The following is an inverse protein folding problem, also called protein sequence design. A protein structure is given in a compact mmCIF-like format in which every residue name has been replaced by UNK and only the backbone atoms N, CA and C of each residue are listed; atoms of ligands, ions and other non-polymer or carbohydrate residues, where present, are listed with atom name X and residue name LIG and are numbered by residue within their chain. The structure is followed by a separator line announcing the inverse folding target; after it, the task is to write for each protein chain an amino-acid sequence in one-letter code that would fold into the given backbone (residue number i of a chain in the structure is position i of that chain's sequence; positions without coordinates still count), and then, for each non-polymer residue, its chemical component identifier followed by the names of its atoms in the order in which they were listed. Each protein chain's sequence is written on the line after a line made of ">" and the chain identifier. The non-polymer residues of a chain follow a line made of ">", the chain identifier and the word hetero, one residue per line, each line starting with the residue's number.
data_IF_693305229606
#
_entry.id   IF_693305229606
#
_cell.length_a   1.000
_cell.length_b   1.000
_cell.length_c   1.000
_cell.angle_alpha   90.00
_cell.angle_beta   90.00
_cell.angle_gamma   90.00
#
_symmetry.space_group_name_H-M   'P 1'
#
loop_
_entity.id
_entity.type
_entity.pdbx_description
1 polymer ?
#
# COMPACT_ATOMS: atom_id res chain seq x y z
N UNK A 1 -8.60 14.87 -2.83
CA UNK A 1 -7.18 14.38 -3.13
C UNK A 1 -6.63 12.75 -3.32
N UNK A 2 -6.21 12.43 -3.96
CA UNK A 2 -5.95 10.67 -3.71
C UNK A 2 -5.17 10.50 -2.94
N UNK A 3 -5.60 8.84 -2.27
CA UNK A 3 -4.58 8.97 -1.63
C UNK A 3 -3.69 7.50 -1.94
N UNK A 4 -2.72 7.39 -1.74
CA UNK A 4 -1.85 6.69 -2.15
C UNK A 4 -1.31 5.45 -1.03
N UNK A 5 -1.41 4.13 -1.44
CA UNK A 5 -0.63 3.22 -0.33
C UNK A 5 0.24 2.42 -1.01
N UNK A 6 1.07 1.76 -0.47
CA UNK A 6 2.19 0.44 -1.07
C UNK A 6 1.56 -0.65 -0.01
N UNK A 7 1.44 -1.43 -0.87
CA UNK A 7 1.05 -3.13 -0.10
C UNK A 7 2.77 -4.04 0.17
N UNK A 8 2.48 -3.96 1.58
CA UNK A 8 3.99 -4.35 2.34
C UNK A 8 4.45 -5.65 2.31
N UNK A 9 3.18 -6.54 1.72
CA UNK A 9 2.82 -8.28 1.64
C UNK A 9 2.33 -8.61 0.85
N UNK A 10 2.03 -9.74 -0.36
CA UNK A 10 1.06 -10.41 -1.16
C UNK A 10 0.26 -10.48 0.19
N UNK A 11 -1.25 -10.42 -0.65
CA UNK A 11 -2.32 -10.97 -0.21
C UNK A 11 -3.76 -11.02 -0.97
N UNK A 12 -4.75 -11.87 -1.35
CA UNK A 12 -5.54 -11.95 -1.68
C UNK A 12 -6.98 -10.66 -1.58
N UNK A 13 -7.55 -10.14 -2.23
CA UNK A 13 -8.84 -9.36 -1.86
C UNK A 13 -10.01 -10.06 -3.15
N UNK A 14 -10.73 -10.24 -2.20
CA UNK A 14 -12.67 -10.66 -2.95
C UNK A 14 -12.86 -9.40 -3.32
N UNK A 15 -13.02 -9.16 -4.33
CA UNK A 15 -14.02 -7.95 -5.08
C UNK A 15 -15.56 -8.10 -5.14
N UNK A 16 -16.19 -7.06 -4.41
CA UNK A 16 -17.29 -7.47 -4.59
C UNK A 16 -18.54 -6.79 -5.75
N UNK A 17 -19.19 -7.95 -6.25
CA UNK A 17 -19.96 -7.53 -7.14
C UNK A 17 -21.22 -6.58 -7.26
N UNK A 18 -21.55 -6.13 -7.89
CA UNK A 18 -22.89 -5.33 -7.68
C UNK A 18 -23.97 -5.68 -8.70
N UNK A 19 -23.84 -6.81 -9.35
CA UNK A 19 -24.77 -7.70 -10.06
C UNK A 19 -25.92 -8.00 -9.36
N UNK A 20 -27.36 -7.83 -9.96
CA UNK A 20 -28.31 -8.62 -9.39
C UNK A 20 -28.36 -10.05 -9.60
N UNK A 21 -28.05 -10.44 -10.49
CA UNK A 21 -27.86 -12.29 -11.09
C UNK A 21 -27.52 -13.16 -10.62
N UNK A 22 -25.98 -12.54 -10.17
CA UNK A 22 -25.03 -14.09 -9.94
C UNK A 22 -23.94 -13.78 -8.56
N UNK A 23 -23.34 -15.13 -8.11
CA UNK A 23 -22.63 -14.58 -7.54
C UNK A 23 -21.58 -14.88 -7.85
N UNK A 24 -20.51 -13.95 -8.30
CA UNK A 24 -19.10 -13.80 -9.10
C UNK A 24 -18.41 -13.71 -7.81
N UNK A 25 -17.30 -14.43 -7.27
CA UNK A 25 -16.22 -14.27 -6.51
C UNK A 25 -15.35 -13.65 -7.53
N UNK A 26 -14.55 -12.49 -7.89
CA UNK A 26 -13.13 -12.00 -8.22
C UNK A 26 -12.58 -11.79 -7.34
N UNK A 27 -11.32 -12.65 -7.16
CA UNK A 27 -10.54 -12.30 -6.24
C UNK A 27 -9.05 -11.82 -7.22
N UNK A 28 -8.64 -11.01 -6.39
CA UNK A 28 -7.03 -10.40 -7.13
C UNK A 28 -6.29 -10.39 -6.63
N UNK A 29 -4.91 -10.86 -6.53
CA UNK A 29 -3.48 -11.16 -5.77
C UNK A 29 -2.95 -9.68 -5.28
N UNK A 30 -2.73 -9.02 -4.51
CA UNK A 30 -1.95 -7.70 -4.65
C UNK A 30 -0.87 -8.11 -4.19
N UNK A 31 0.07 -8.04 -4.96
CA UNK A 31 1.62 -8.46 -4.81
C UNK A 31 2.25 -7.13 -3.93
N UNK A 32 3.51 -7.84 -3.19
CA UNK A 32 4.02 -6.78 -2.52
C UNK A 32 4.98 -6.04 -3.23
N UNK A 33 4.18 -4.44 -2.78
CA UNK A 33 5.26 -3.26 -3.75
C UNK A 33 3.97 -2.84 -4.55
N UNK A 34 3.15 -3.46 -4.92
CA UNK A 34 2.34 -2.80 -5.54
C UNK A 34 1.69 -1.26 -5.21
N UNK A 35 1.14 -0.16 -6.43
CA UNK A 35 0.71 0.96 -5.38
C UNK A 35 -0.73 1.09 -5.47
N UNK A 36 -1.23 1.56 -4.61
CA UNK A 36 -2.36 1.42 -4.19
C UNK A 36 -3.21 2.68 -4.31
N UNK A 37 -4.17 3.45 -5.55
CA UNK A 37 -4.47 4.56 -4.64
C UNK A 37 -6.03 4.65 -4.91
N UNK A 38 -6.82 5.34 -3.91
CA UNK A 38 -7.52 5.59 -3.38
C UNK A 38 -7.95 6.92 -4.16
N UNK A 39 -8.99 6.78 -5.19
CA UNK A 39 -9.42 8.09 -5.78
C UNK A 39 -10.34 8.71 -5.13
N UNK A 40 -11.24 9.86 -5.20
CA UNK A 40 -12.24 10.69 -4.47
C UNK A 40 -14.05 9.73 -4.97
N UNK A 41 -13.62 9.25 -5.76
CA UNK A 41 -14.88 8.54 -5.94
C UNK A 41 -15.54 7.20 -4.74
N UNK A 42 -16.69 7.51 -4.81
CA UNK A 42 -17.12 6.57 -3.55
C UNK A 42 -19.09 6.40 -3.67
N UNK A 43 -19.65 5.13 -3.53
CA UNK A 43 -19.94 4.33 -3.77
C UNK A 43 -20.69 3.70 -2.22
N UNK A 44 -22.07 3.94 -2.32
CA UNK A 44 -22.79 3.71 -0.79
C UNK A 44 -23.68 2.70 -1.19
N UNK A 45 -24.04 1.27 -0.41
CA UNK A 45 -24.96 0.42 -0.91
C UNK A 45 -25.48 -0.36 0.99
N UNK A 46 -26.69 -0.55 0.70
CA UNK A 46 -27.53 -0.33 1.95
C UNK A 46 -26.79 -1.43 2.82
N UNK A 47 -26.29 -2.71 1.76
CA UNK A 47 -25.96 -3.86 2.61
C UNK A 47 -24.52 -3.92 3.02
N UNK A 48 -23.34 -3.18 2.30
CA UNK A 48 -22.04 -3.07 2.89
C UNK A 48 -21.33 -1.59 2.99
N UNK A 49 -22.63 -0.80 3.09
CA UNK A 49 -21.94 0.22 3.42
C UNK A 49 -21.08 1.36 2.60
N UNK A 50 -19.86 2.03 2.86
CA UNK A 50 -19.38 2.89 2.03
C UNK A 50 -18.08 1.72 1.54
N UNK A 51 -18.03 1.84 -0.22
CA UNK A 51 -17.15 2.14 -0.94
C UNK A 51 -16.26 3.10 -1.35
N UNK A 52 -14.82 2.54 -2.07
CA UNK A 52 -13.98 3.79 -2.44
C UNK A 52 -13.53 2.88 -3.77
N UNK A 53 -13.39 3.83 -4.98
CA UNK A 53 -12.28 3.46 -5.87
C UNK A 53 -11.23 3.30 -6.15
N UNK A 54 -10.67 1.88 -6.01
CA UNK A 54 -9.25 2.05 -6.02
C UNK A 54 -8.69 1.34 -7.15
N UNK A 55 -7.30 2.06 -7.43
CA UNK A 55 -6.50 1.92 -8.61
C UNK A 55 -5.07 0.77 -8.30
N UNK A 56 -5.20 -0.31 -8.63
CA UNK A 56 -3.90 -1.16 -8.64
C UNK A 56 -2.79 -1.06 -9.24
N UNK A 57 -1.63 -0.52 -9.76
CA UNK A 57 -0.41 -0.40 -10.64
C UNK A 57 -1.07 0.29 -11.79
N UNK A 58 -2.37 0.70 -11.57
CA UNK A 58 -2.71 1.81 -13.23
C UNK A 58 -3.22 0.46 -14.07
N UNK A 59 -3.31 -1.24 -13.45
CA UNK A 59 -3.77 -2.10 -14.50
C UNK A 59 -5.59 -2.44 -13.97
N UNK A 60 -5.52 -2.45 -12.54
CA UNK A 60 -6.42 -2.69 -12.16
C UNK A 60 -7.70 -1.66 -11.33
N UNK A 61 -9.08 -1.75 -11.68
CA UNK A 61 -10.02 -0.72 -10.95
C UNK A 61 -10.77 -1.22 -10.36
N UNK A 62 -11.26 -0.99 -9.45
CA UNK A 62 -12.66 -1.77 -8.62
C UNK A 62 -12.68 -1.09 -7.51
N UNK A 63 -14.48 -0.82 -6.98
CA UNK A 63 -14.71 -0.78 -6.05
C UNK A 63 -14.60 -1.90 -4.36
N UNK A 64 -12.98 -0.48 -3.79
CA UNK A 64 -13.04 -1.88 -1.96
C UNK A 64 -14.04 -1.05 -1.43
N UNK A 65 -14.75 -1.86 -0.41
CA UNK A 65 -15.24 -1.32 1.14
C UNK A 65 -13.76 -0.78 1.60
N UNK A 66 -14.86 0.43 2.09
CA UNK A 66 -13.78 0.82 2.78
C UNK A 66 -13.47 0.02 4.55
N UNK A 67 -14.25 -0.38 4.76
CA UNK A 67 -13.76 -1.64 6.00
C UNK A 67 -13.13 -2.63 5.59
N UNK A 68 -12.75 -2.77 4.68
CA UNK A 68 -11.47 -3.77 3.89
C UNK A 68 -10.37 -2.85 3.90
N UNK A 69 -10.20 -1.68 3.12
CA UNK A 69 -8.94 -0.37 3.63
C UNK A 69 -8.42 -0.27 4.73
N UNK A 70 -9.34 -0.46 5.65
CA UNK A 70 -9.27 -0.24 6.97
C UNK A 70 -8.21 -1.57 7.35
N UNK A 71 -9.06 -2.27 7.01
CA UNK A 71 -8.50 -3.95 7.95
C UNK A 71 -7.01 -4.33 7.04
N UNK A 72 -6.62 -3.68 6.16
CA UNK A 72 -5.52 -4.29 5.48
C UNK A 72 -4.45 -2.93 6.16
N UNK A 73 -5.29 -1.47 6.63
CA UNK A 73 -3.78 -1.16 7.05
C UNK A 73 -3.61 -1.73 8.67
N UNK A 74 -5.03 -1.85 9.46
CA UNK A 74 -4.66 -2.09 10.41
C UNK A 74 -3.39 -3.27 11.01
N UNK A 75 -3.95 -4.25 10.02
CA UNK A 75 -3.00 -5.98 9.53
C UNK A 75 -1.48 -5.51 9.24
N UNK A 76 -1.12 -4.13 8.53
CA UNK A 76 -0.21 -4.08 8.41
C UNK A 76 0.41 -4.88 6.62
N UNK A 77 -0.78 -4.76 6.11
CA UNK A 77 -1.03 -5.28 4.76
C UNK A 77 -0.24 -4.31 3.41
N UNK A 78 -0.63 -2.90 3.97
CA UNK A 78 -0.79 -1.93 3.35
C UNK A 78 -0.01 -0.60 4.47
N UNK A 79 0.32 0.15 3.29
CA UNK A 79 1.25 1.37 4.74
C UNK A 79 1.13 2.59 3.73
N UNK A 80 0.21 4.03 3.86
CA UNK A 80 0.61 5.03 3.23
C UNK A 80 1.61 5.80 3.20
N UNK A 81 1.76 6.31 1.91
CA UNK A 81 2.82 7.15 1.06
C UNK A 81 3.67 7.65 2.43
N UNK A 82 2.91 8.51 3.12
CA UNK A 82 3.52 9.19 4.53
C UNK A 82 3.87 8.84 5.68
N UNK A 83 3.40 7.36 6.05
CA UNK A 83 3.82 6.71 7.09
C UNK A 83 5.21 5.74 6.59
N UNK A 84 5.14 5.64 4.87
CA UNK A 84 6.50 5.00 4.66
C UNK A 84 7.72 6.39 4.70
N UNK A 85 7.70 7.74 4.21
CA UNK A 85 8.66 8.52 4.28
C UNK A 85 8.71 8.82 5.51
N UNK A 86 7.83 8.53 6.89
CA UNK A 86 7.81 9.25 8.21
C UNK A 86 8.66 8.07 8.90
N UNK A 87 8.72 6.62 8.37
CA UNK A 87 9.69 5.66 8.99
C UNK A 87 10.95 5.74 8.01
N UNK A 88 11.26 5.82 6.88
CA UNK A 88 12.31 6.24 6.54
C UNK A 88 13.17 7.36 7.10
N UNK A 89 12.84 8.36 7.47
CA UNK A 89 13.20 9.71 8.49
C UNK A 89 13.68 9.10 9.62
N UNK A 90 12.59 8.13 10.27
CA UNK A 90 12.92 7.85 11.48
C UNK A 90 14.17 6.46 11.66
N UNK A 91 14.18 5.77 11.15
CA UNK A 91 15.24 4.65 10.68
C UNK A 91 16.85 5.49 10.46
N UNK A 92 16.31 6.36 9.69
CA UNK A 92 18.32 7.04 9.20
C UNK A 92 18.22 7.71 10.77
N UNK A 93 17.48 8.24 11.25
CA UNK A 93 17.73 9.22 12.84
C UNK A 93 18.39 8.05 13.88
N UNK A 94 17.94 6.87 13.72
CA UNK A 94 18.04 5.50 14.34
C UNK A 94 19.56 4.97 14.22
N UNK A 95 19.53 4.82 12.98
CA UNK A 95 20.83 4.77 12.66
C UNK A 95 22.32 5.32 12.86
N UNK A 96 22.01 6.89 13.13
CA UNK A 96 22.82 8.00 13.48
C UNK A 96 23.00 7.39 15.06
N UNK A 97 21.77 6.98 15.51
CA UNK A 97 21.93 7.17 17.33
C UNK A 97 22.71 5.50 17.25
N UNK A 98 22.62 4.50 16.73
CA UNK A 98 22.86 3.23 16.68
C UNK A 98 25.19 3.66 16.78
N UNK A 99 25.53 4.07 15.35
CA UNK A 99 26.61 4.54 15.04
C UNK A 99 27.28 4.98 16.41
N UNK A 100 26.20 6.39 17.38
CA UNK A 100 26.88 6.67 17.78
C UNK A 100 26.81 6.25 19.51
N UNK A 101 26.40 4.84 19.61
CA UNK A 101 26.25 4.12 20.63
C UNK A 101 27.50 2.84 20.18
N UNK A 102 27.80 2.66 19.31
CA UNK A 102 28.59 1.20 18.72
C UNK A 102 27.63 0.53 18.77
N UNK A 103 26.58 0.60 18.77
CA UNK A 103 25.59 -0.84 18.99
C UNK A 103 25.43 -1.50 17.21
N UNK A 104 26.14 -2.40 16.96
CA UNK A 104 26.13 -2.72 15.45
C UNK A 104 24.84 -3.70 15.35
N UNK A 105 24.05 -4.35 16.47
CA UNK A 105 22.67 -5.11 16.34
C UNK A 105 22.08 -4.26 15.80
N UNK A 106 21.48 -3.68 16.83
CA UNK A 106 20.89 -2.13 17.01
C UNK A 106 20.61 -1.85 15.06
N UNK A 107 22.10 -1.53 14.51
CA UNK A 107 22.67 -0.72 13.55
C UNK A 107 22.50 -1.52 12.14
N UNK A 108 22.86 -3.01 12.32
CA UNK A 108 22.10 -3.97 11.41
C UNK A 108 20.64 -4.01 11.04
N UNK A 109 20.27 -4.19 11.85
CA UNK A 109 18.67 -4.43 12.01
C UNK A 109 17.51 -2.95 11.34
N UNK A 110 18.12 -1.74 11.83
CA UNK A 110 17.74 -0.87 11.60
C UNK A 110 18.31 -0.62 9.76
N UNK A 111 19.45 -0.39 9.52
CA UNK A 111 19.62 -0.52 7.96
C UNK A 111 19.11 -1.18 7.34
N UNK A 112 18.61 -3.05 7.72
CA UNK A 112 17.65 -3.68 6.51
C UNK A 112 16.83 -3.16 6.51
N UNK A 113 16.01 -2.70 7.83
CA UNK A 113 14.52 -1.92 7.54
C UNK A 113 14.20 -0.53 6.39
N UNK A 114 15.65 0.03 6.97
CA UNK A 114 15.76 1.07 5.63
C UNK A 114 15.87 0.56 4.32
N UNK A 115 16.40 -0.17 4.04
CA UNK A 115 16.81 -0.99 2.74
C UNK A 115 15.55 -1.14 1.99
N UNK A 116 14.81 -1.94 2.79
CA UNK A 116 12.92 -2.62 2.78
C UNK A 116 12.42 -1.26 2.15
N UNK A 117 12.78 -0.43 3.46
CA UNK A 117 11.45 0.70 2.83
C UNK A 117 11.65 1.39 1.74
N UNK A 118 13.13 1.76 1.45
CA UNK A 118 13.81 2.70 0.24
C UNK A 118 13.50 1.96 -1.33
N UNK A 119 13.33 0.39 -0.74
CA UNK A 119 13.36 -0.59 -1.95
C UNK A 119 11.55 -0.37 -2.93
N UNK A 120 10.82 -0.04 -1.66
CA UNK A 120 9.19 -0.05 -1.71
C UNK A 120 8.63 1.57 -2.07
N UNK A 121 9.74 2.11 -1.59
CA UNK A 121 9.17 3.73 -2.40
C UNK A 121 10.28 3.68 -3.89
N UNK A 122 11.14 2.89 -4.24
CA UNK A 122 11.56 2.94 -5.15
C UNK A 122 10.79 2.14 -6.69
N UNK A 123 10.09 1.69 -5.81
CA UNK A 123 9.72 0.60 -6.79
C UNK A 123 7.90 1.26 -7.50
N UNK A 124 8.01 2.50 -6.94
CA UNK A 124 6.68 3.91 -7.29
C UNK A 124 7.55 4.20 -8.76
N UNK A 125 8.91 4.62 -8.81
CA UNK A 125 9.48 5.46 -9.45
C UNK A 125 9.67 4.90 -11.19
N UNK A 126 10.17 3.36 -11.10
CA UNK A 126 9.73 2.72 -12.29
C UNK A 126 8.34 2.55 -12.62
N UNK A 127 7.12 2.72 -12.01
CA UNK A 127 5.74 2.84 -12.75
C UNK A 127 5.58 4.50 -13.45
N UNK A 128 5.99 5.08 -13.04
CA UNK A 128 6.04 6.44 -13.23
C UNK A 128 6.77 6.79 -14.71
N UNK A 129 7.94 6.42 -14.72
CA UNK A 129 9.10 6.76 -15.85
C UNK A 129 8.71 5.81 -17.38
N UNK A 130 7.59 4.96 -16.72
CA UNK A 130 7.42 4.20 -17.83
C UNK A 130 5.90 5.26 -19.21
N UNK A 131 5.14 6.14 -18.02
CA UNK A 131 4.73 6.85 -18.47
C UNK A 131 5.18 8.23 -18.96
N UNK A 132 6.29 8.41 -19.09
CA UNK A 132 6.97 9.51 -19.75
C UNK A 132 7.34 9.42 -21.22
N UNK A 133 6.96 8.17 -21.62
CA UNK A 133 7.88 8.22 -23.05
C UNK A 133 6.30 7.36 -24.27
N UNK A 134 5.40 7.46 -23.43
CA UNK A 134 4.22 7.32 -24.14
C UNK A 134 3.52 8.52 -25.32
#
# INVERSE_FOLDING_TARGET
>A
MNEHYIAMKAFQHDIDCFCPDAYHAFSITIQKGDLIEVTPERKFTMAKGWYVFVVINEQHAFFMATEDLELYLMNEQIISLIDIDLRINYLQFKIDQDLERGDETSFAIHSNLLNESLKLMAGRESHLSDLAVG
#
